data_IF_112976626486
#
_entry.id   IF_112976626486
#
_cell.length_a   1.000
_cell.length_b   1.000
_cell.length_c   1.000
_cell.angle_alpha   90.00
_cell.angle_beta   90.00
_cell.angle_gamma   90.00
#
_symmetry.space_group_name_H-M   'P 1'
#
loop_
_entity.id
_entity.type
_entity.pdbx_description
1 polymer ?
#
# COMPACT_ATOMS: atom_id res chain seq x y z
N UNK A 1 -6.06 1.03 -16.10
CA UNK A 1 -5.35 -0.07 -15.69
C UNK A 1 -5.91 -1.09 -15.02
N UNK A 2 -5.93 -2.09 -15.21
CA UNK A 2 -6.44 -3.15 -14.35
C UNK A 2 -5.63 -3.64 -13.25
N UNK A 3 -6.35 -3.92 -12.20
CA UNK A 3 -6.15 -3.97 -11.19
C UNK A 3 -5.73 -6.01 -11.25
N UNK A 4 -4.02 -5.95 -11.38
CA UNK A 4 -3.70 -7.26 -11.37
C UNK A 4 -3.65 -7.82 -10.21
N UNK A 5 -4.18 -8.75 -9.94
CA UNK A 5 -4.43 -9.67 -8.89
C UNK A 5 -3.64 -10.86 -8.96
N UNK A 6 -2.66 -10.70 -8.03
CA UNK A 6 -1.95 -12.21 -7.69
C UNK A 6 -2.64 -13.31 -7.45
N UNK A 7 -2.54 -13.97 -8.65
CA UNK A 7 -3.79 -15.57 -8.23
C UNK A 7 -3.36 -16.43 -7.88
N UNK A 8 -1.51 -16.94 -7.38
CA UNK A 8 -1.38 -17.84 -6.98
C UNK A 8 0.23 -16.67 -5.99
N UNK A 9 0.64 -16.67 -5.04
CA UNK A 9 1.82 -16.33 -4.57
C UNK A 9 2.55 -17.38 -4.38
N UNK A 10 2.46 -18.48 -4.45
CA UNK A 10 3.02 -19.64 -4.07
C UNK A 10 3.65 -20.16 -5.67
N UNK A 11 3.33 -19.98 -6.36
CA UNK A 11 3.39 -20.42 -7.78
C UNK A 11 4.49 -19.10 -8.12
N UNK A 12 4.70 -17.95 -7.99
CA UNK A 12 5.25 -16.66 -8.09
C UNK A 12 6.76 -17.35 -7.03
N UNK A 13 6.86 -17.68 -5.77
CA UNK A 13 8.17 -17.86 -5.07
C UNK A 13 8.57 -18.90 -5.85
N UNK A 14 8.61 -19.45 -6.17
CA UNK A 14 8.92 -21.19 -6.79
C UNK A 14 9.47 -20.83 -8.34
N UNK A 15 8.94 -19.86 -8.86
CA UNK A 15 9.57 -19.23 -10.33
C UNK A 15 10.81 -18.60 -10.38
N UNK A 16 12.05 -19.16 -11.05
CA UNK A 16 13.00 -18.76 -11.21
C UNK A 16 12.99 -17.96 -12.49
N UNK A 17 12.34 -16.77 -12.38
CA UNK A 17 12.21 -15.41 -13.29
C UNK A 17 13.45 -14.64 -12.99
N UNK A 18 13.60 -13.90 -14.19
CA UNK A 18 14.20 -12.60 -13.71
C UNK A 18 14.09 -11.76 -12.33
N UNK A 19 14.97 -11.66 -11.56
CA UNK A 19 14.26 -10.82 -10.51
C UNK A 19 14.95 -10.38 -9.46
N UNK A 20 15.32 -8.57 -9.23
CA UNK A 20 16.24 -8.02 -8.61
C UNK A 20 15.05 -7.60 -7.09
N UNK A 21 16.14 -7.25 -6.26
CA UNK A 21 15.85 -6.34 -4.46
C UNK A 21 16.28 -5.45 -4.66
N UNK A 22 15.83 -4.49 -4.12
CA UNK A 22 16.05 -3.48 -2.93
C UNK A 22 15.47 -3.44 -1.81
N UNK A 23 16.53 -2.82 -0.64
CA UNK A 23 16.42 -2.65 0.57
C UNK A 23 16.05 -1.52 0.70
N UNK A 24 14.90 -0.92 1.41
CA UNK A 24 14.67 0.32 1.79
C UNK A 24 13.95 0.48 3.63
N UNK A 25 14.51 1.61 3.90
CA UNK A 25 13.64 2.03 5.45
C UNK A 25 12.84 3.05 5.04
N UNK A 26 11.73 2.63 6.04
CA UNK A 26 10.38 3.62 5.70
C UNK A 26 10.32 4.12 7.18
N UNK A 27 9.44 5.39 7.44
CA UNK A 27 8.69 5.65 8.62
C UNK A 27 8.19 4.56 9.20
N UNK A 28 8.04 3.99 10.60
CA UNK A 28 7.25 3.36 11.20
C UNK A 28 5.81 3.39 11.21
N UNK A 29 5.56 4.65 11.34
CA UNK A 29 4.30 5.60 11.19
C UNK A 29 3.73 5.08 9.45
N UNK A 30 4.28 4.95 8.41
CA UNK A 30 3.83 4.55 7.09
C UNK A 30 3.24 3.54 6.87
N UNK A 31 4.48 2.50 7.62
CA UNK A 31 3.61 1.02 7.51
C UNK A 31 2.61 0.89 8.51
N UNK A 32 2.64 1.32 9.88
CA UNK A 32 1.59 1.27 10.46
C UNK A 32 -0.18 1.68 9.87
N UNK A 33 0.20 2.90 9.17
CA UNK A 33 -0.95 3.53 7.83
C UNK A 33 -0.97 2.95 7.25
N UNK A 34 -0.95 2.43 6.42
CA UNK A 34 -0.39 2.29 4.88
C UNK A 34 -0.69 3.05 4.11
N UNK A 35 0.52 3.15 3.83
CA UNK A 35 1.25 4.30 2.69
C UNK A 35 1.09 4.10 1.27
N UNK A 36 1.12 4.98 0.45
CA UNK A 36 1.40 4.85 -0.61
C UNK A 36 2.72 5.61 -0.88
N UNK A 37 4.03 5.05 -1.73
CA UNK A 37 5.10 5.49 -1.32
C UNK A 37 5.61 6.18 -3.05
N UNK A 38 6.26 6.43 -3.66
CA UNK A 38 7.12 6.12 -4.71
C UNK A 38 8.52 6.21 -4.42
N UNK A 39 8.90 4.99 -5.21
CA UNK A 39 10.73 4.82 -4.71
C UNK A 39 11.21 5.27 -6.25
N UNK A 40 12.41 5.74 -6.33
CA UNK A 40 13.34 5.71 -6.83
C UNK A 40 14.45 5.05 -6.82
N UNK A 41 14.58 4.13 -7.97
CA UNK A 41 14.93 3.04 -7.93
C UNK A 41 16.63 2.78 -8.37
N UNK A 42 17.50 2.25 -7.66
CA UNK A 42 18.72 2.38 -8.40
C UNK A 42 19.57 1.96 -9.40
N UNK A 43 20.02 2.55 -10.24
CA UNK A 43 20.78 2.27 -11.79
C UNK A 43 20.81 0.73 -11.66
N UNK A 44 21.79 0.19 -10.69
CA UNK A 44 21.95 -1.20 -10.05
C UNK A 44 20.88 -1.69 -9.28
N UNK A 45 20.61 -3.16 -9.78
CA UNK A 45 19.91 -3.51 -8.56
C UNK A 45 20.72 -4.66 -8.72
N UNK A 46 21.09 -5.65 -7.43
CA UNK A 46 21.12 -6.79 -7.03
C UNK A 46 20.29 -7.56 -7.31
N UNK A 47 20.75 -9.21 -8.05
CA UNK A 47 19.82 -10.48 -8.12
C UNK A 47 19.32 -10.96 -7.03
N UNK A 48 18.17 -11.25 -6.63
CA UNK A 48 17.25 -11.69 -5.43
C UNK A 48 17.67 -12.92 -5.20
N UNK A 49 18.41 -13.72 -6.51
CA UNK A 49 18.27 -15.08 -6.19
C UNK A 49 19.77 -15.76 -5.94
N UNK A 50 20.57 -15.08 -6.43
CA UNK A 50 21.69 -15.21 -6.11
C UNK A 50 22.73 -14.18 -4.92
N UNK A 51 22.19 -13.24 -4.55
CA UNK A 51 22.06 -12.23 -3.63
C UNK A 51 23.79 -11.05 -4.29
N UNK A 52 24.25 -11.58 -5.98
CA UNK A 52 24.98 -10.97 -6.03
C UNK A 52 25.96 -11.97 -6.89
N UNK A 53 26.40 -12.97 -6.47
CA UNK A 53 27.24 -14.22 -6.73
C UNK A 53 26.85 -14.35 -8.27
N UNK A 54 25.86 -14.42 -9.25
CA UNK A 54 26.00 -14.92 -10.70
C UNK A 54 25.20 -16.09 -10.60
N UNK A 55 23.78 -16.28 -10.95
CA UNK A 55 23.37 -17.23 -11.44
C UNK A 55 22.66 -17.25 -12.72
N UNK A 56 22.16 -18.39 -13.47
CA UNK A 56 21.64 -18.42 -15.11
C UNK A 56 20.34 -17.18 -15.02
N UNK A 57 19.36 -17.16 -14.15
CA UNK A 57 18.81 -16.57 -14.13
C UNK A 57 19.04 -15.15 -14.64
N UNK A 58 20.10 -14.20 -14.51
CA UNK A 58 20.70 -13.07 -14.05
C UNK A 58 22.10 -12.92 -15.15
N UNK A 59 21.95 -14.01 -16.18
CA UNK A 59 23.18 -14.39 -16.97
C UNK A 59 24.74 -14.26 -16.33
N UNK A 60 24.53 -14.63 -15.03
CA UNK A 60 25.76 -14.44 -14.22
C UNK A 60 26.45 -13.45 -13.97
N UNK A 61 25.79 -12.24 -14.39
CA UNK A 61 26.43 -10.83 -13.97
C UNK A 61 25.69 -10.56 -12.37
N UNK A 62 25.05 -11.14 -11.69
CA UNK A 62 24.79 -10.71 -10.44
C UNK A 62 23.80 -9.83 -10.16
N UNK A 63 23.33 -8.77 -11.12
CA UNK A 63 22.79 -7.60 -11.02
C UNK A 63 22.17 -7.45 -12.22
N UNK A 64 20.93 -6.33 -12.23
CA UNK A 64 20.07 -5.99 -13.42
C UNK A 64 20.24 -4.46 -13.28
N UNK A 65 20.05 -3.77 -14.40
CA UNK A 65 19.82 -2.27 -14.56
C UNK A 65 18.54 -1.76 -14.78
N UNK A 66 18.44 -0.53 -14.15
CA UNK A 66 17.22 -0.16 -14.77
C UNK A 66 16.77 0.68 -15.35
N UNK A 67 16.00 0.96 -16.36
CA UNK A 67 16.09 1.50 -17.68
C UNK A 67 16.39 2.67 -17.73
N UNK A 68 16.46 3.32 -16.86
CA UNK A 68 16.79 4.92 -16.21
C UNK A 68 17.30 5.13 -15.05
N UNK A 69 18.12 6.03 -14.97
CA UNK A 69 18.86 5.89 -13.27
C UNK A 69 17.59 7.27 -12.55
N UNK A 70 16.88 6.11 -11.50
CA UNK A 70 16.33 6.97 -10.65
C UNK A 70 14.29 6.61 -10.98
N UNK A 71 14.56 5.55 -11.76
CA UNK A 71 13.24 4.97 -12.43
C UNK A 71 12.49 5.24 -11.48
N UNK A 72 11.39 5.51 -11.78
CA UNK A 72 10.13 5.65 -10.33
C UNK A 72 8.99 4.46 -10.28
N UNK A 73 9.18 4.00 -9.27
CA UNK A 73 8.15 2.99 -9.16
C UNK A 73 7.46 2.86 -7.79
N UNK A 74 5.88 3.05 -8.23
CA UNK A 74 5.09 3.29 -7.28
C UNK A 74 4.88 1.91 -6.13
N UNK A 75 4.54 2.10 -4.76
CA UNK A 75 4.60 1.11 -4.16
C UNK A 75 3.46 1.27 -2.80
N UNK A 76 2.21 0.19 -2.81
CA UNK A 76 1.34 0.30 -2.07
C UNK A 76 1.91 -0.32 -0.76
N UNK A 77 1.56 0.15 0.23
CA UNK A 77 2.14 -0.62 1.55
C UNK A 77 1.35 -1.13 2.39
N UNK A 78 0.61 -2.63 2.69
CA UNK A 78 -0.18 -2.63 4.00
C UNK A 78 -0.13 -2.06 5.14
N UNK A 79 -1.10 -2.50 5.57
CA UNK A 79 -0.90 -1.78 6.72
C UNK A 79 -0.69 -3.43 7.85
N UNK A 80 0.71 -3.08 8.17
CA UNK A 80 1.01 -4.34 8.92
C UNK A 80 1.75 -4.00 10.39
N UNK A 81 1.88 -4.80 11.56
CA UNK A 81 2.62 -4.25 12.70
C UNK A 81 3.93 -4.76 12.98
N UNK A 82 4.70 -5.63 11.53
CA UNK A 82 6.04 -6.05 11.35
C UNK A 82 6.34 -4.94 10.97
N UNK A 83 8.02 -5.13 11.75
CA UNK A 83 9.22 -4.02 11.14
C UNK A 83 9.66 -4.34 10.29
N UNK A 84 9.39 -5.64 9.07
CA UNK A 84 9.62 -6.10 8.05
C UNK A 84 9.32 -6.38 6.94
N UNK A 85 8.73 -6.03 6.16
CA UNK A 85 7.83 -6.55 5.22
C UNK A 85 8.56 -6.50 3.28
N UNK A 86 8.54 -7.29 2.57
CA UNK A 86 8.68 -7.69 1.34
C UNK A 86 7.81 -7.37 0.61
N UNK A 87 7.74 -6.46 -0.25
CA UNK A 87 6.46 -6.40 -1.97
C UNK A 87 7.35 -7.10 -2.81
N UNK A 88 6.23 -7.41 -3.78
CA UNK A 88 6.91 -7.93 -4.72
C UNK A 88 6.42 -7.30 -6.26
N UNK A 89 6.88 -6.24 -6.64
CA UNK A 89 6.29 -5.35 -7.63
C UNK A 89 6.91 -6.51 -9.49
N UNK A 90 5.60 -6.72 -9.89
CA UNK A 90 5.78 -7.39 -10.96
C UNK A 90 5.71 -6.39 -12.20
N UNK A 91 6.43 -6.84 -13.36
CA UNK A 91 6.68 -6.01 -14.30
C UNK A 91 7.17 -4.28 -14.22
N UNK A 92 8.06 -4.10 -13.28
CA UNK A 92 8.43 -3.04 -12.78
C UNK A 92 8.86 -1.65 -13.49
N UNK A 93 9.68 -2.05 -14.61
CA UNK A 93 10.09 -1.74 -16.02
C UNK A 93 9.19 -2.09 -17.34
N UNK A 94 7.76 -2.28 -17.14
CA UNK A 94 6.84 -3.22 -18.49
C UNK A 94 7.80 -4.27 -18.72
N UNK A 95 8.13 -4.27 -20.23
CA UNK A 95 8.54 -5.95 -20.67
C UNK A 95 10.40 -5.74 -20.61
N UNK A 96 10.97 -5.08 -19.59
CA UNK A 96 12.11 -5.32 -19.46
C UNK A 96 12.43 -5.81 -18.20
N UNK A 97 13.82 -6.57 -18.31
CA UNK A 97 14.01 -6.88 -17.12
C UNK A 97 14.52 -6.02 -16.10
N UNK A 98 14.67 -6.45 -14.86
CA UNK A 98 13.77 -7.35 -14.15
C UNK A 98 12.27 -7.76 -14.39
N UNK A 99 11.60 -9.14 -14.72
CA UNK A 99 10.46 -8.88 -14.34
C UNK A 99 9.64 -8.95 -13.27
N UNK A 100 10.46 -9.09 -12.12
CA UNK A 100 9.93 -9.08 -10.75
C UNK A 100 10.71 -8.04 -9.95
N UNK A 101 10.53 -7.20 -9.04
CA UNK A 101 11.29 -6.37 -7.65
C UNK A 101 10.69 -6.71 -6.61
N UNK A 102 11.59 -7.14 -6.29
CA UNK A 102 11.64 -7.31 -4.85
C UNK A 102 11.85 -6.00 -3.85
N UNK A 103 11.38 -6.08 -3.21
CA UNK A 103 10.94 -4.30 -1.92
C UNK A 103 11.15 -4.67 -0.96
N UNK A 104 12.38 -4.85 -0.11
CA UNK A 104 12.54 -4.90 1.09
C UNK A 104 12.84 -4.04 1.87
N UNK A 105 11.34 -4.12 2.81
CA UNK A 105 11.32 -3.05 3.43
C UNK A 105 11.83 -3.10 5.23
N UNK A 106 12.21 -1.91 6.01
CA UNK A 106 12.30 -1.84 7.42
C UNK A 106 12.03 -0.78 7.99
N UNK A 107 11.50 -0.90 9.39
CA UNK A 107 10.24 0.15 9.77
C UNK A 107 11.82 1.19 10.36
N UNK A 108 12.08 2.15 10.64
CA UNK A 108 13.02 3.04 10.91
C UNK A 108 12.38 4.45 11.36
N UNK A 109 13.37 5.43 10.90
CA UNK A 109 12.77 7.04 12.02
C UNK A 109 12.71 7.63 10.33
N UNK A 110 13.68 7.81 9.50
CA UNK A 110 13.67 8.48 8.14
C UNK A 110 14.02 7.40 7.41
N UNK A 111 13.21 8.01 6.02
CA UNK A 111 12.92 7.02 4.87
C UNK A 111 14.85 7.06 4.31
N UNK A 112 14.68 5.53 3.75
CA UNK A 112 15.71 5.66 2.55
C UNK A 112 15.86 6.83 1.44
N UNK A 113 16.74 7.26 1.17
CA UNK A 113 17.52 8.06 0.00
C UNK A 113 16.41 7.02 -1.51
N UNK A 114 15.51 8.20 -2.06
CA UNK A 114 14.64 8.14 -2.71
C UNK A 114 13.62 7.33 -2.66
N UNK A 115 12.99 7.45 -1.52
CA UNK A 115 11.69 6.80 -1.30
C UNK A 115 10.79 8.59 -0.63
N UNK A 116 9.56 8.56 -1.55
CA UNK A 116 8.97 9.50 -1.39
C UNK A 116 7.34 9.42 -1.09
N UNK A 117 7.02 9.91 0.06
CA UNK A 117 5.31 9.78 0.78
C UNK A 117 4.55 10.56 -0.21
N UNK A 118 3.36 9.60 -0.82
CA UNK A 118 2.40 10.08 -1.43
C UNK A 118 1.39 10.48 -1.04
N UNK A 119 1.04 9.29 -0.02
CA UNK A 119 -0.34 9.84 0.29
C UNK A 119 -0.90 8.68 1.56
N UNK A 120 -1.88 8.50 1.97
CA UNK A 120 -2.20 7.25 2.71
C UNK A 120 -2.86 6.16 1.73
N UNK A 121 -2.71 5.10 1.96
CA UNK A 121 -3.55 3.68 1.09
C UNK A 121 -4.84 3.87 0.97
N UNK A 122 -5.54 4.46 2.09
CA UNK A 122 -7.16 4.15 2.70
C UNK A 122 -7.42 5.23 2.25
N UNK A 123 -7.42 6.23 1.90
CA UNK A 123 -8.88 7.53 1.17
C UNK A 123 -9.16 7.17 0.18
N UNK A 124 -9.24 5.67 -0.35
CA UNK A 124 -10.08 5.22 -1.67
C UNK A 124 -11.48 5.69 -0.99
N UNK A 125 -12.48 6.81 -0.96
CA UNK A 125 -13.62 6.73 -1.26
C UNK A 125 -14.48 5.04 -0.88
N UNK A 126 -14.89 4.85 -0.05
CA UNK A 126 -16.00 3.47 0.17
C UNK A 126 -16.50 2.97 -1.35
N UNK A 127 -16.24 2.54 -2.01
CA UNK A 127 -16.82 2.33 -3.37
C UNK A 127 -18.61 1.78 -2.56
N UNK A 128 -19.19 2.66 -2.95
CA UNK A 128 -20.53 2.78 -2.62
C UNK A 128 -21.40 1.33 -3.34
N UNK A 129 -21.64 0.24 -2.96
CA UNK A 129 -22.21 -0.48 -4.07
C UNK A 129 -23.67 -0.19 -4.52
N UNK A 130 -23.39 0.36 -6.27
CA UNK A 130 -24.62 0.57 -7.19
C UNK A 130 -26.18 -0.51 -6.18
N UNK A 131 -27.10 0.24 -5.13
CA UNK A 131 -27.72 -0.31 -4.73
C UNK A 131 -27.69 -0.20 -3.55
N UNK A 132 -27.02 0.51 -2.63
CA UNK A 132 -27.27 0.88 -1.18
C UNK A 132 -28.00 1.81 -0.79
N UNK A 133 -29.44 2.17 -0.22
CA UNK A 133 -30.04 3.17 -0.12
C UNK A 133 -29.57 3.91 0.74
N UNK A 134 -29.17 5.29 0.35
CA UNK A 134 -28.70 6.74 0.74
C UNK A 134 -29.42 6.85 1.76
N UNK A 135 -28.57 6.78 2.96
CA UNK A 135 -29.97 7.36 4.33
C UNK A 135 -29.68 8.65 3.98
N UNK A 136 -31.10 9.13 4.15
CA UNK A 136 -31.42 10.94 4.17
C UNK A 136 -30.46 11.52 5.25
N UNK A 137 -29.81 12.18 4.66
CA UNK A 137 -28.55 13.54 5.08
C UNK A 137 -29.26 13.90 6.63
N UNK A 138 -29.54 13.35 7.69
CA UNK A 138 -30.11 13.29 9.27
C UNK A 138 -29.35 14.56 8.91
N UNK A 139 -30.41 15.87 9.56
CA UNK A 139 -29.71 17.17 9.89
C UNK A 139 -29.18 17.09 11.58
N UNK A 140 -27.95 17.84 12.07
CA UNK A 140 -27.57 17.92 12.90
C UNK A 140 -28.07 18.16 14.20
N UNK A 141 -29.30 18.91 13.76
CA UNK A 141 -30.44 19.23 14.70
C UNK A 141 -31.18 18.66 15.11
N UNK A 142 -32.35 17.66 14.17
CA UNK A 142 -32.83 16.41 14.48
C UNK A 142 -32.64 15.89 16.12
N UNK A 143 -31.93 15.32 16.69
CA UNK A 143 -31.49 14.35 17.44
C UNK A 143 -31.95 15.72 18.77
N UNK A 144 -31.12 17.31 18.76
CA UNK A 144 -31.66 17.75 19.80
C UNK A 144 -33.47 18.36 19.53
N UNK A 145 -34.07 18.33 18.69
CA UNK A 145 -35.32 18.42 18.40
C UNK A 145 -36.12 17.35 19.28
N UNK A 146 -35.85 16.33 19.12
CA UNK A 146 -36.34 15.01 19.73
C UNK A 146 -36.55 14.91 21.11
N UNK A 147 -34.81 15.10 21.79
CA UNK A 147 -35.17 15.79 23.07
C UNK A 147 -35.95 16.66 23.90
N UNK A 148 -36.02 17.43 23.20
CA UNK A 148 -36.68 18.94 23.86
C UNK A 148 -38.39 18.33 23.71
N UNK A 149 -38.43 18.00 22.49
CA UNK A 149 -39.87 17.34 22.66
C UNK A 149 -40.49 16.15 23.42
N UNK A 150 -39.51 15.54 24.14
CA UNK A 150 -39.42 14.54 24.97
C UNK A 150 -39.51 15.02 26.10
N UNK A 151 -38.57 16.03 26.72
CA UNK A 151 -38.70 16.60 27.72
C UNK A 151 -39.69 17.45 28.31
N UNK A 152 -40.45 18.24 26.81
CA UNK A 152 -41.67 18.82 27.02
C UNK A 152 -42.81 17.64 27.35
N UNK A 153 -42.99 16.65 26.45
CA UNK A 153 -44.18 15.51 27.38
C UNK A 153 -43.32 14.65 28.45
N UNK A 154 -42.56 14.69 28.86
CA UNK A 154 -42.39 14.47 30.36
C UNK A 154 -42.92 15.66 31.18
N UNK A 155 -42.29 16.50 31.18
CA UNK A 155 -43.05 17.91 31.61
C UNK A 155 -44.40 18.10 31.80
N UNK A 156 -45.01 17.38 31.00
CA UNK A 156 -46.87 17.76 30.98
C UNK A 156 -46.99 16.40 31.18
N UNK A 157 -46.76 15.11 31.27
CA UNK A 157 -46.81 13.96 32.35
C UNK A 157 -47.29 14.24 33.55
N UNK A 158 -45.80 14.84 33.83
CA UNK A 158 -45.63 15.25 35.63
C UNK A 158 -46.68 15.94 35.84
N UNK A 159 -47.18 17.45 34.87
CA UNK A 159 -48.23 17.87 35.71
C UNK A 159 -49.54 17.94 35.64
N UNK A 160 -49.69 16.51 35.32
CA UNK A 160 -51.12 15.51 35.16
C UNK A 160 -51.52 14.75 36.84
N UNK A 161 -50.38 14.54 37.34
CA UNK A 161 -50.70 13.97 38.41
C UNK A 161 -50.22 14.88 39.74
#
# INVERSE_FOLDING_TARGET
MGDARLLNPAALDAKKSPRARVSIVVPTAWLREGARLELAVPAKLRCDLCDGGGCDACGRSGAYRAPEEGAKVALTLPRVTDDFLALRVTNPFGDREPTLLVVRLAAGVEPSAGVTWVGPNHDVEPVVPPGMPQLPNIPKWLPWALLVIAAALLGLLTRRC
#
